data_IF_646491862830
#
_entry.id   IF_646491862830
#
_cell.length_a   1.000
_cell.length_b   1.000
_cell.length_c   1.000
_cell.angle_alpha   90.00
_cell.angle_beta   90.00
_cell.angle_gamma   90.00
#
_symmetry.space_group_name_H-M   'P 1'
#
loop_
_entity.id
_entity.type
_entity.pdbx_description
1 polymer ?
#
# COMPACT_ATOMS: atom_id res chain seq x y z
N UNK A 1 35.31 76.20 -6.19
CA UNK A 1 34.25 75.32 -6.86
C UNK A 1 35.30 73.65 -7.00
N UNK A 2 36.47 73.56 -7.33
CA UNK A 2 37.35 72.53 -7.92
C UNK A 2 37.56 71.43 -6.87
N UNK A 3 36.98 71.80 -5.18
CA UNK A 3 36.80 70.55 -4.39
C UNK A 3 35.51 70.25 -4.14
N UNK A 4 34.63 70.53 -5.10
CA UNK A 4 33.45 70.01 -5.04
C UNK A 4 33.62 68.85 -6.52
N UNK A 5 33.74 69.00 -7.39
CA UNK A 5 34.14 68.26 -8.48
C UNK A 5 34.87 66.77 -8.05
N UNK A 6 36.13 66.75 -7.51
CA UNK A 6 36.65 65.91 -6.89
C UNK A 6 35.66 64.82 -6.30
N UNK A 7 35.28 65.25 -4.86
CA UNK A 7 33.99 64.59 -3.99
C UNK A 7 33.39 63.74 -4.94
N UNK A 8 32.50 64.89 -5.97
CA UNK A 8 31.43 64.25 -6.64
C UNK A 8 31.57 62.92 -7.35
N UNK A 9 33.36 62.84 -7.59
CA UNK A 9 34.43 61.84 -8.71
C UNK A 9 34.02 60.85 -7.57
N UNK A 10 34.77 60.99 -6.72
CA UNK A 10 34.91 59.91 -5.33
C UNK A 10 33.77 58.98 -4.99
N UNK A 11 33.11 60.24 -4.70
CA UNK A 11 31.94 59.08 -4.42
C UNK A 11 30.70 58.32 -5.90
N UNK A 12 31.01 58.62 -6.43
CA UNK A 12 30.87 57.72 -7.86
C UNK A 12 31.24 56.50 -8.18
N UNK A 13 32.74 57.05 -8.31
CA UNK A 13 33.63 55.66 -7.79
C UNK A 13 33.23 54.78 -6.76
N UNK A 14 32.99 55.04 -6.10
CA UNK A 14 32.58 54.86 -5.23
C UNK A 14 31.59 53.31 -4.85
N UNK A 15 30.40 54.25 -5.51
CA UNK A 15 29.54 53.98 -6.10
C UNK A 15 29.38 52.25 -6.82
N UNK A 16 29.76 52.84 -8.29
CA UNK A 16 30.17 51.90 -9.30
C UNK A 16 30.70 50.55 -8.67
N UNK A 17 31.84 50.74 -7.33
CA UNK A 17 32.54 49.68 -6.80
C UNK A 17 31.48 48.90 -6.06
N UNK A 18 31.03 49.89 -5.52
CA UNK A 18 29.15 48.75 -4.48
C UNK A 18 28.89 48.40 -5.29
N UNK A 19 27.99 48.65 -6.45
CA UNK A 19 27.22 48.25 -7.31
C UNK A 19 28.29 47.13 -8.24
N UNK A 20 29.15 47.06 -8.70
CA UNK A 20 29.80 45.79 -9.08
C UNK A 20 29.34 44.46 -7.97
N UNK A 21 29.97 44.67 -6.63
CA UNK A 21 29.97 43.65 -5.50
C UNK A 21 28.74 43.33 -5.31
N UNK A 22 27.62 44.11 -5.13
CA UNK A 22 26.44 43.87 -5.30
C UNK A 22 25.58 42.60 -6.31
N UNK A 23 26.15 42.83 -8.36
CA UNK A 23 25.89 42.49 -8.72
C UNK A 23 26.49 40.96 -8.81
N UNK A 24 28.02 40.93 -8.15
CA UNK A 24 28.80 39.47 -7.98
C UNK A 24 27.94 39.25 -6.99
N UNK A 25 27.26 39.50 -5.86
CA UNK A 25 26.59 38.72 -4.87
C UNK A 25 25.35 38.25 -5.15
N UNK A 26 24.34 39.16 -6.06
CA UNK A 26 23.21 38.67 -6.70
C UNK A 26 23.33 37.39 -7.55
N UNK A 27 24.59 37.64 -8.24
CA UNK A 27 24.46 36.40 -9.21
C UNK A 27 24.64 35.09 -8.73
N UNK A 28 25.79 35.27 -7.40
CA UNK A 28 26.06 34.20 -6.95
C UNK A 28 25.11 33.75 -6.50
N UNK A 29 24.21 34.46 -5.39
CA UNK A 29 22.74 33.95 -4.64
C UNK A 29 22.31 33.06 -5.77
N UNK A 30 21.76 33.42 -6.58
CA UNK A 30 20.80 32.89 -7.95
C UNK A 30 21.39 31.53 -8.82
N UNK A 31 22.93 31.82 -8.85
CA UNK A 31 23.29 30.08 -8.70
C UNK A 31 23.17 28.76 -7.40
N UNK A 32 23.60 29.43 -6.82
CA UNK A 32 23.11 28.63 -5.70
C UNK A 32 21.65 28.54 -5.55
N UNK A 33 20.66 29.22 -5.76
CA UNK A 33 19.25 28.79 -5.89
C UNK A 33 19.26 27.89 -6.66
N UNK A 34 19.80 27.97 -7.68
CA UNK A 34 19.43 27.11 -8.71
C UNK A 34 19.97 25.95 -8.81
N UNK A 35 21.23 25.75 -7.87
CA UNK A 35 21.90 24.39 -7.95
C UNK A 35 20.95 23.82 -6.58
N UNK A 36 20.53 24.58 -5.95
CA UNK A 36 19.73 23.67 -4.70
C UNK A 36 18.47 23.51 -5.08
N UNK A 37 17.84 24.17 -5.58
CA UNK A 37 16.62 23.53 -6.72
C UNK A 37 16.88 22.53 -7.95
N UNK A 38 17.86 22.29 -8.64
CA UNK A 38 18.41 21.57 -9.77
C UNK A 38 18.55 19.66 -8.54
N UNK A 39 19.46 20.28 -7.68
CA UNK A 39 20.11 18.74 -7.08
C UNK A 39 18.81 18.82 -6.30
N UNK A 40 17.99 19.66 -5.58
CA UNK A 40 16.74 18.84 -4.49
C UNK A 40 15.83 17.93 -5.58
N UNK A 41 15.53 18.60 -6.89
CA UNK A 41 14.33 18.13 -8.04
C UNK A 41 15.58 16.76 -8.15
N UNK A 42 16.88 16.73 -8.61
CA UNK A 42 17.00 15.85 -9.04
C UNK A 42 17.26 14.23 -8.02
N UNK A 43 17.33 14.99 -6.58
CA UNK A 43 17.67 13.84 -5.71
C UNK A 43 16.09 13.49 -5.47
N UNK A 44 15.02 14.17 -5.32
CA UNK A 44 13.97 14.19 -5.38
C UNK A 44 12.72 12.67 -6.44
N UNK A 45 13.58 13.37 -7.46
CA UNK A 45 13.01 12.59 -8.69
C UNK A 45 13.92 11.28 -8.73
N UNK A 46 15.11 10.89 -8.14
CA UNK A 46 15.64 9.17 -8.14
C UNK A 46 14.81 9.12 -6.95
N UNK A 47 14.66 9.53 -6.00
CA UNK A 47 14.07 9.23 -4.78
C UNK A 47 12.52 8.54 -4.86
N UNK A 48 12.02 9.72 -5.77
CA UNK A 48 10.62 9.10 -5.98
C UNK A 48 10.14 8.08 -7.11
N UNK A 49 10.90 7.53 -8.00
CA UNK A 49 10.74 6.44 -8.56
C UNK A 49 11.73 5.07 -7.73
N UNK A 50 11.22 5.19 -6.84
CA UNK A 50 11.67 3.88 -6.01
C UNK A 50 11.21 2.59 -6.53
N UNK A 51 10.11 2.78 -7.47
CA UNK A 51 9.34 1.15 -7.57
C UNK A 51 10.02 0.53 -8.66
N UNK A 52 11.47 1.36 -9.82
CA UNK A 52 11.72 0.34 -10.44
C UNK A 52 13.49 -0.05 -9.81
N UNK A 53 13.86 0.48 -8.61
CA UNK A 53 15.24 0.22 -8.33
C UNK A 53 15.59 -1.38 -7.83
N UNK A 54 14.47 -2.28 -7.50
CA UNK A 54 14.97 -3.60 -7.10
C UNK A 54 15.45 -4.20 -8.37
N UNK A 55 15.48 -4.24 -9.65
CA UNK A 55 16.29 -5.24 -10.46
C UNK A 55 17.47 -5.65 -10.52
N UNK A 56 18.38 -5.86 -9.37
CA UNK A 56 19.11 -6.43 -9.26
C UNK A 56 19.57 -7.87 -9.54
N UNK A 57 19.16 -8.44 -10.94
CA UNK A 57 19.56 -9.40 -11.38
C UNK A 57 20.45 -10.46 -11.32
N UNK A 58 21.34 -10.03 -10.22
CA UNK A 58 22.70 -10.66 -9.96
C UNK A 58 22.29 -11.57 -9.09
N UNK A 59 22.69 -12.98 -8.42
CA UNK A 59 22.88 -13.46 -7.67
C UNK A 59 21.12 -13.77 -6.93
N UNK A 60 20.29 -13.78 -8.26
CA UNK A 60 18.80 -14.46 -7.40
C UNK A 60 18.73 -15.43 -8.42
N UNK A 61 18.41 -16.70 -7.39
CA UNK A 61 17.88 -18.22 -8.22
C UNK A 61 16.90 -18.40 -8.55
N UNK A 62 17.17 -18.59 -10.34
CA UNK A 62 15.90 -18.89 -10.49
C UNK A 62 15.02 -17.69 -11.25
N UNK A 63 15.80 -16.58 -10.98
CA UNK A 63 14.91 -15.40 -11.30
C UNK A 63 14.10 -15.04 -12.32
N UNK A 64 14.35 -15.61 -13.24
CA UNK A 64 13.33 -15.24 -14.62
C UNK A 64 12.20 -16.21 -14.61
N UNK A 65 12.43 -17.35 -13.78
CA UNK A 65 11.30 -18.32 -13.58
C UNK A 65 10.35 -17.93 -12.40
N UNK A 66 11.17 -17.69 -11.78
CA UNK A 66 9.95 -16.63 -10.54
C UNK A 66 9.24 -15.69 -11.01
N UNK A 67 9.89 -14.56 -11.82
CA UNK A 67 9.05 -13.07 -12.25
C UNK A 67 8.46 -13.76 -13.53
N UNK A 68 8.33 -14.58 -14.46
CA UNK A 68 7.09 -15.26 -14.73
C UNK A 68 5.94 -15.58 -14.50
N UNK A 69 6.00 -16.35 -13.29
CA UNK A 69 5.09 -16.38 -12.73
C UNK A 69 4.13 -15.65 -11.57
N UNK A 70 4.75 -14.75 -11.33
CA UNK A 70 4.43 -13.33 -10.22
C UNK A 70 4.06 -11.80 -11.59
N UNK A 71 4.91 -11.69 -12.67
CA UNK A 71 4.74 -10.66 -13.51
C UNK A 71 2.93 -10.77 -13.51
N UNK A 72 2.19 -11.68 -14.12
CA UNK A 72 0.95 -11.59 -14.74
C UNK A 72 0.11 -11.45 -13.60
N UNK A 73 0.76 -11.72 -12.48
CA UNK A 73 -0.49 -11.48 -11.25
C UNK A 73 -1.04 -9.79 -11.21
N UNK A 74 -1.88 -9.28 -10.47
CA UNK A 74 -2.15 -8.33 -9.85
C UNK A 74 -3.14 -8.38 -8.56
N UNK A 75 -3.01 -7.72 -7.70
CA UNK A 75 -3.29 -7.53 -6.66
C UNK A 75 -4.47 -6.63 -6.99
N UNK A 76 -6.00 -7.26 -6.41
CA UNK A 76 -6.96 -6.20 -6.86
C UNK A 76 -8.06 -7.38 -5.77
N UNK A 77 -8.76 -6.65 -5.09
CA UNK A 77 -10.08 -7.55 -4.27
C UNK A 77 -11.38 -6.75 -4.00
N UNK A 78 -11.60 -5.82 -5.25
CA UNK A 78 -13.08 -5.53 -5.39
C UNK A 78 -13.76 -6.58 -5.85
N UNK A 79 -13.70 -7.02 -6.55
CA UNK A 79 -14.30 -8.61 -6.93
C UNK A 79 -14.50 -9.69 -5.61
N UNK A 80 -13.92 -9.76 -5.00
CA UNK A 80 -14.45 -10.59 -3.54
C UNK A 80 -14.95 -9.85 -2.83
N UNK A 81 -15.49 -8.39 -2.30
CA UNK A 81 -15.98 -7.75 -1.81
C UNK A 81 -17.10 -7.80 -2.70
N UNK A 82 -17.35 -7.83 -4.06
CA UNK A 82 -18.53 -7.75 -4.81
C UNK A 82 -19.11 -9.17 -4.35
N UNK A 83 -18.81 -10.22 -4.59
CA UNK A 83 -19.27 -11.16 -4.19
C UNK A 83 -20.68 -11.25 -3.39
N UNK A 84 -21.33 -11.94 -3.58
CA UNK A 84 -22.78 -12.46 -2.77
C UNK A 84 -22.99 -13.16 -1.67
N UNK A 85 -21.84 -13.83 -1.40
CA UNK A 85 -21.70 -14.84 -0.18
C UNK A 85 -20.84 -14.19 0.64
N UNK A 86 -19.88 -12.96 0.36
CA UNK A 86 -19.34 -12.14 1.35
C UNK A 86 -20.23 -11.77 2.45
N UNK A 87 -20.03 -11.44 3.71
CA UNK A 87 -20.33 -11.17 4.41
C UNK A 87 -19.65 -10.09 5.99
N UNK A 88 -20.53 -9.12 6.17
CA UNK A 88 -19.75 -8.40 7.63
C UNK A 88 -20.05 -8.81 8.40
N UNK A 89 -19.33 -8.61 9.64
CA UNK A 89 -19.40 -9.26 10.92
C UNK A 89 -18.77 -8.26 11.57
N UNK A 90 -19.19 -7.49 13.09
CA UNK A 90 -18.62 -6.55 13.82
C UNK A 90 -18.16 -7.29 14.83
N UNK A 91 -17.04 -7.09 15.77
CA UNK A 91 -16.79 -7.83 17.34
C UNK A 91 -16.51 -6.66 18.51
N UNK A 92 -17.57 -5.60 18.63
CA UNK A 92 -17.62 -4.43 19.31
C UNK A 92 -16.72 -5.31 20.52
N UNK A 93 -16.10 -5.83 21.27
CA UNK A 93 -15.81 -6.32 22.63
C UNK A 93 -13.73 -5.92 22.31
N UNK A 94 -13.96 -6.63 21.32
CA UNK A 94 -12.19 -6.98 20.68
C UNK A 94 -12.18 -5.62 19.86
N UNK A 95 -12.96 -4.93 19.66
CA UNK A 95 -12.79 -3.41 18.58
C UNK A 95 -11.87 -4.26 17.04
N UNK A 96 -12.69 -5.18 16.28
CA UNK A 96 -12.35 -6.12 15.03
C UNK A 96 -14.00 -5.75 14.71
N UNK A 97 -13.73 -6.42 13.38
CA UNK A 97 -14.62 -6.61 12.30
C UNK A 97 -13.97 -7.75 11.39
N UNK A 98 -14.76 -8.50 10.44
CA UNK A 98 -14.52 -9.65 9.79
C UNK A 98 -15.03 -9.97 8.54
N UNK A 99 -14.65 -10.22 7.48
CA UNK A 99 -15.22 -10.47 5.96
C UNK A 99 -15.02 -11.76 6.07
N UNK A 100 -16.44 -12.75 5.71
CA UNK A 100 -16.22 -14.43 5.70
C UNK A 100 -16.43 -14.27 4.06
N UNK A 101 -15.83 -15.08 3.89
CA UNK A 101 -16.31 -16.16 2.29
C UNK A 101 -14.83 -15.00 1.18
N UNK A 102 -13.95 -14.55 1.98
CA UNK A 102 -13.05 -14.25 0.80
C UNK A 102 -12.19 -15.10 0.21
N UNK A 103 -11.06 -15.75 0.79
CA UNK A 103 -10.79 -16.68 -0.18
C UNK A 103 -11.66 -17.99 -0.71
N UNK A 104 -10.70 -18.27 -1.97
CA UNK A 104 -11.71 -18.75 -2.96
C UNK A 104 -10.45 -20.46 -2.77
N UNK A 105 -11.10 -21.55 -2.54
CA UNK A 105 -10.33 -22.78 -2.78
C UNK A 105 -10.75 -23.50 -4.03
N UNK A 106 -10.42 -24.64 -4.29
CA UNK A 106 -10.62 -25.41 -5.65
C UNK A 106 -11.39 -27.07 -4.48
N UNK A 107 -11.63 -27.87 -5.54
CA UNK A 107 -11.83 -28.82 -4.78
C UNK A 107 -10.38 -29.72 -4.00
N UNK A 108 -9.31 -29.82 -4.31
CA UNK A 108 -8.20 -29.95 -3.95
C UNK A 108 -7.49 -29.23 -2.50
N UNK A 109 -8.07 -28.29 -2.37
CA UNK A 109 -7.97 -27.21 -1.82
C UNK A 109 -6.67 -25.89 -1.82
N UNK A 110 -6.56 -26.33 -3.76
CA UNK A 110 -5.66 -25.15 -4.12
C UNK A 110 -6.39 -23.66 -4.01
N UNK A 111 -5.54 -22.67 -3.68
CA UNK A 111 -6.21 -21.10 -3.87
C UNK A 111 -6.73 -20.65 -5.19
N UNK A 112 -7.92 -20.36 -5.18
CA UNK A 112 -8.00 -19.88 -7.25
C UNK A 112 -8.06 -18.45 -7.42
N UNK A 113 -7.29 -17.86 -8.30
CA UNK A 113 -7.01 -16.67 -8.47
C UNK A 113 -8.35 -16.23 -9.14
N UNK A 114 -8.90 -14.79 -9.34
CA UNK A 114 -9.87 -14.02 -10.10
C UNK A 114 -9.01 -14.08 -11.66
N UNK A 115 -9.56 -14.38 -12.74
CA UNK A 115 -9.35 -14.35 -14.13
C UNK A 115 -7.69 -15.33 -14.37
N UNK A 116 -7.67 -16.16 -13.35
CA UNK A 116 -5.82 -16.87 -12.86
C UNK A 116 -4.99 -15.54 -12.90
N UNK A 117 -5.19 -14.60 -12.29
CA UNK A 117 -4.37 -13.24 -12.09
C UNK A 117 -4.11 -12.49 -11.05
N UNK A 118 -5.25 -12.36 -10.76
CA UNK A 118 -6.02 -11.65 -9.52
C UNK A 118 -6.31 -12.21 -8.24
N UNK A 119 -6.09 -11.19 -7.18
CA UNK A 119 -6.08 -11.90 -5.89
C UNK A 119 -5.50 -11.15 -4.71
N UNK A 120 -6.17 -10.98 -3.94
CA UNK A 120 -5.28 -10.25 -2.48
C UNK A 120 -3.40 -11.35 -2.28
N UNK A 121 -2.96 -10.38 -1.48
CA UNK A 121 -1.80 -11.28 -0.74
C UNK A 121 -1.82 -11.87 -0.46
N UNK A 122 -2.46 -12.76 0.77
CA UNK A 122 -2.55 -14.04 1.04
C UNK A 122 -2.89 -15.15 -0.30
N UNK A 123 -3.88 -14.76 -1.08
CA UNK A 123 -3.91 -15.70 -2.32
C UNK A 123 -2.77 -15.84 -3.25
N UNK A 124 -1.74 -14.46 -3.15
CA UNK A 124 -1.10 -14.36 -4.22
C UNK A 124 0.05 -14.69 -3.89
N UNK A 125 0.40 -14.81 -2.61
CA UNK A 125 1.18 -15.42 -2.09
C UNK A 125 1.30 -17.46 -1.56
N UNK A 126 -0.13 -17.45 -1.61
CA UNK A 126 -0.14 -19.04 -1.51
C UNK A 126 0.12 -19.32 -3.03
N UNK A 127 -0.60 -18.83 -4.27
CA UNK A 127 -0.35 -18.91 -5.53
C UNK A 127 0.98 -19.30 -5.98
N UNK A 128 1.61 -18.14 -5.71
CA UNK A 128 3.12 -18.26 -6.17
C UNK A 128 4.35 -19.30 -5.16
N UNK A 129 3.62 -19.69 -4.00
CA UNK A 129 4.34 -20.73 -3.35
C UNK A 129 3.87 -22.10 -3.79
N UNK A 130 2.87 -22.50 -4.52
CA UNK A 130 2.94 -23.31 -5.17
C UNK A 130 3.25 -23.96 -6.37
N UNK A 131 3.47 -22.95 -6.90
CA UNK A 131 4.57 -22.46 -8.56
C UNK A 131 5.35 -22.40 -8.30
N UNK A 132 6.45 -22.19 -7.33
CA UNK A 132 7.51 -22.04 -7.57
C UNK A 132 8.35 -23.01 -6.40
N UNK A 133 7.30 -23.79 -5.34
CA UNK A 133 8.64 -25.00 -4.64
C UNK A 133 8.81 -26.04 -5.62
N UNK A 134 7.87 -26.26 -6.65
CA UNK A 134 8.98 -27.25 -7.57
C UNK A 134 9.87 -26.84 -8.13
N UNK A 135 9.97 -25.72 -8.31
CA UNK A 135 11.51 -25.21 -9.06
C UNK A 135 12.55 -24.66 -8.20
N UNK A 136 12.39 -24.63 -7.09
CA UNK A 136 13.21 -24.92 -5.77
C UNK A 136 13.58 -26.03 -5.62
N UNK A 137 13.27 -27.11 -5.16
CA UNK A 137 13.36 -28.50 -5.09
C UNK A 137 13.52 -28.34 -3.62
N UNK A 138 14.58 -29.38 -3.08
CA UNK A 138 14.81 -29.75 -1.57
C UNK A 138 15.71 -28.40 -1.26
N UNK A 139 16.55 -28.09 -2.18
CA UNK A 139 17.71 -27.24 -1.63
C UNK A 139 17.37 -25.77 -0.81
N UNK A 140 16.38 -25.48 -1.26
CA UNK A 140 15.88 -24.32 -0.35
C UNK A 140 14.50 -25.03 0.72
N UNK A 141 14.44 -23.67 1.64
CA UNK A 141 13.49 -24.13 2.38
C UNK A 141 12.41 -22.36 1.95
N UNK A 142 10.93 -22.87 1.69
CA UNK A 142 10.08 -21.87 1.41
C UNK A 142 9.07 -21.49 2.85
N UNK A 143 9.50 -19.93 3.30
CA UNK A 143 8.34 -19.92 4.12
C UNK A 143 7.22 -18.86 4.09
N UNK A 144 6.23 -19.01 4.67
CA UNK A 144 5.26 -17.55 4.60
C UNK A 144 5.76 -16.49 5.32
N UNK A 145 6.18 -15.40 5.12
CA UNK A 145 6.58 -14.44 6.23
C UNK A 145 4.86 -12.78 6.55
N UNK A 146 5.04 -12.74 7.50
CA UNK A 146 4.21 -11.97 7.79
C UNK A 146 4.91 -10.12 7.71
N UNK A 147 4.30 -9.62 7.00
CA UNK A 147 5.50 -8.38 6.81
C UNK A 147 4.45 -7.41 6.60
N UNK A 148 4.64 -5.61 7.16
CA UNK A 148 4.25 -4.33 7.31
C UNK A 148 5.29 -4.16 6.17
N UNK A 149 4.78 -3.35 5.17
CA UNK A 149 5.25 -2.14 4.20
C UNK A 149 4.78 -1.23 5.27
N UNK A 150 5.22 -0.42 5.63
CA UNK A 150 4.49 0.90 6.66
C UNK A 150 4.22 1.94 5.98
N UNK A 151 5.09 2.43 4.47
CA UNK A 151 4.54 3.05 3.86
C UNK A 151 3.05 2.86 2.52
N UNK A 152 2.95 1.88 2.63
CA UNK A 152 1.55 1.22 1.83
C UNK A 152 0.37 0.84 2.69
N UNK A 153 0.41 -0.49 3.69
CA UNK A 153 -0.18 -1.19 4.32
C UNK A 153 -0.03 -0.68 6.12
N UNK A 154 -1.48 -0.18 6.22
CA UNK A 154 -1.40 0.21 7.84
C UNK A 154 -1.50 -1.50 8.65
N UNK A 155 -1.81 -2.48 7.89
CA UNK A 155 -2.36 -3.90 8.38
C UNK A 155 -0.95 -4.70 7.80
N UNK A 156 -0.71 -6.01 8.35
CA UNK A 156 0.47 -6.76 7.70
C UNK A 156 -0.23 -7.57 6.47
N UNK A 157 0.66 -7.61 5.42
CA UNK A 157 0.46 -8.26 4.47
C UNK A 157 1.54 -9.53 4.43
N UNK A 158 1.38 -10.53 3.56
CA UNK A 158 2.06 -11.54 3.27
C UNK A 158 2.94 -12.11 2.35
N UNK A 159 4.29 -12.57 2.45
CA UNK A 159 5.08 -12.82 1.33
C UNK A 159 5.96 -14.05 1.99
N UNK A 160 6.53 -14.34 0.82
CA UNK A 160 7.61 -15.21 1.12
C UNK A 160 9.20 -15.16 0.84
N UNK A 161 9.56 -15.98 2.15
CA UNK A 161 11.14 -15.70 2.27
C UNK A 161 11.53 -17.28 1.72
N UNK A 162 12.75 -16.93 0.96
CA UNK A 162 13.19 -18.14 0.51
C UNK A 162 14.75 -18.36 0.96
N UNK A 163 14.73 -19.67 1.51
CA UNK A 163 16.24 -19.59 2.48
C UNK A 163 17.53 -20.68 2.05
N UNK A 164 18.26 -20.78 1.33
CA UNK A 164 19.32 -21.82 0.81
C UNK A 164 19.52 -23.16 2.55
N UNK A 165 19.52 -23.71 2.22
CA UNK A 165 19.80 -25.16 3.45
C UNK A 165 21.18 -25.35 2.79
N UNK A 166 22.01 -26.07 4.05
CA UNK A 166 23.08 -26.85 4.22
C UNK A 166 24.05 -25.96 3.85
N UNK A 167 24.27 -24.43 4.22
CA UNK A 167 25.55 -23.72 3.76
C UNK A 167 25.58 -23.11 5.44
N UNK A 168 27.39 -23.21 5.50
CA UNK A 168 27.41 -22.20 6.59
C UNK A 168 27.04 -20.67 6.86
N UNK A 169 26.76 -19.97 5.44
CA UNK A 169 25.49 -18.81 6.12
C UNK A 169 24.18 -18.51 5.03
N UNK A 170 23.79 -19.19 5.15
CA UNK A 170 21.97 -19.40 3.88
C UNK A 170 21.96 -18.10 3.58
N UNK A 171 21.75 -17.81 2.73
CA UNK A 171 20.74 -16.75 1.64
C UNK A 171 19.52 -16.46 1.87
N UNK A 172 19.12 -15.90 2.04
CA UNK A 172 17.66 -15.52 2.44
C UNK A 172 17.48 -14.50 1.38
N UNK A 173 16.20 -14.89 0.80
CA UNK A 173 15.51 -14.12 -0.58
C UNK A 173 14.18 -13.59 -0.40
N UNK A 174 13.67 -12.16 -0.54
CA UNK A 174 12.28 -12.12 -0.01
C UNK A 174 11.78 -11.75 -1.34
N UNK A 175 10.36 -12.54 -1.62
CA UNK A 175 9.71 -12.38 -2.83
C UNK A 175 8.18 -12.05 -2.63
N UNK A 176 7.70 -10.83 -3.08
CA UNK A 176 6.74 -10.40 -2.77
C UNK A 176 5.91 -10.45 -4.62
N UNK A 177 4.92 -11.05 -4.13
CA UNK A 177 3.75 -11.36 -5.54
C UNK A 177 2.95 -10.15 -5.49
N UNK A 178 2.66 -8.78 -4.70
CA UNK A 178 1.73 -8.03 -4.64
C UNK A 178 2.50 -6.92 -5.48
N UNK A 179 3.47 -7.29 -5.09
CA UNK A 179 4.30 -5.95 -5.83
C UNK A 179 5.43 -6.10 -6.53
N UNK A 180 5.36 -7.36 -7.21
CA UNK A 180 6.38 -7.62 -8.40
C UNK A 180 7.57 -7.82 -7.94
N UNK A 181 8.29 -7.69 -6.64
CA UNK A 181 9.72 -7.80 -6.04
C UNK A 181 10.16 -9.20 -6.15
N UNK A 182 10.96 -9.17 -6.29
CA UNK A 182 11.86 -10.28 -5.85
C UNK A 182 13.52 -9.98 -5.83
N UNK A 183 14.05 -10.57 -4.65
CA UNK A 183 15.46 -9.67 -4.23
C UNK A 183 16.36 -10.32 -3.12
N UNK A 184 16.94 -9.75 -2.69
CA UNK A 184 17.77 -10.54 -1.32
C UNK A 184 17.18 -9.60 -0.47
N UNK A 185 17.18 -10.07 1.15
CA UNK A 185 16.67 -9.83 2.85
C UNK A 185 16.91 -8.58 2.17
N UNK A 186 18.11 -7.88 2.57
CA UNK A 186 19.09 -6.61 2.34
C UNK A 186 18.09 -5.52 1.63
N UNK A 187 17.74 -5.99 0.44
CA UNK A 187 16.86 -4.78 -0.44
C UNK A 187 15.23 -4.81 -0.29
N UNK A 188 15.06 -5.16 1.38
CA UNK A 188 13.70 -5.03 1.86
C UNK A 188 13.45 -4.12 3.65
N UNK A 189 14.81 -3.19 3.02
CA UNK A 189 14.65 -2.23 4.16
C UNK A 189 13.44 -1.38 4.67
N UNK A 190 12.53 -1.20 3.58
CA UNK A 190 11.40 -0.77 3.98
C UNK A 190 9.85 -1.70 4.26
N UNK A 191 10.43 -2.85 4.81
CA UNK A 191 9.61 -4.11 5.15
C UNK A 191 9.87 -4.40 6.51
N UNK A 192 8.95 -4.47 7.72
CA UNK A 192 9.03 -4.97 9.39
C UNK A 192 8.71 -6.14 9.01
N UNK A 193 9.41 -7.47 9.05
CA UNK A 193 8.99 -8.66 9.36
C UNK A 193 8.61 -8.91 10.94
N UNK A 194 7.35 -9.16 10.83
CA UNK A 194 6.22 -9.43 12.60
C UNK A 194 6.16 -11.23 12.79
N UNK A 195 6.14 -11.99 11.78
CA UNK A 195 6.38 -13.48 12.11
C UNK A 195 6.91 -14.32 10.76
N UNK A 196 7.19 -15.31 11.01
CA UNK A 196 7.04 -16.32 10.07
C UNK A 196 6.28 -17.79 10.56
N UNK A 197 5.32 -17.96 9.44
CA UNK A 197 4.53 -18.64 9.43
C UNK A 197 4.64 -20.17 8.87
N UNK A 198 4.53 -21.31 9.39
CA UNK A 198 4.62 -22.35 8.12
C UNK A 198 4.10 -22.46 6.90
N UNK A 199 3.94 -22.89 5.63
CA UNK A 199 3.35 -23.02 4.55
C UNK A 199 2.15 -23.42 4.58
N UNK A 200 2.11 -24.47 5.71
CA UNK A 200 0.16 -24.63 5.61
C UNK A 200 -0.38 -23.94 6.25
N UNK A 201 -0.17 -22.50 6.88
CA UNK A 201 -0.64 -22.00 7.17
C UNK A 201 -2.16 -21.26 6.63
N UNK A 202 -1.25 -20.73 5.12
CA UNK A 202 -2.52 -20.88 4.35
C UNK A 202 -3.39 -21.60 3.54
N UNK A 203 -2.47 -22.78 3.04
CA UNK A 203 -2.79 -23.66 2.58
C UNK A 203 -3.87 -24.49 2.83
N UNK A 204 -3.26 -25.38 4.07
CA UNK A 204 -4.60 -26.58 5.24
C UNK A 204 -5.22 -26.10 5.50
N UNK A 205 -5.32 -24.42 6.62
CA UNK A 205 -6.25 -24.30 7.43
C UNK A 205 -7.74 -23.69 6.38
N UNK A 206 -7.52 -24.12 5.15
CA UNK A 206 -8.39 -22.95 4.59
C UNK A 206 -9.14 -22.03 4.86
N UNK A 207 -9.03 -21.17 5.31
CA UNK A 207 -9.78 -20.27 6.33
C UNK A 207 -10.09 -19.11 5.26
N UNK A 208 -11.47 -19.06 5.14
CA UNK A 208 -11.88 -18.27 4.32
C UNK A 208 -12.35 -17.22 4.55
N UNK A 209 -12.09 -16.31 5.70
CA UNK A 209 -12.63 -15.04 6.40
C UNK A 209 -11.07 -14.84 6.86
N UNK A 210 -11.42 -13.24 6.37
CA UNK A 210 -10.47 -12.24 6.55
C UNK A 210 -10.84 -11.87 8.23
N UNK A 211 -10.16 -10.95 9.49
CA UNK A 211 -10.04 -10.24 11.00
C UNK A 211 -9.25 -9.14 10.67
N UNK A 212 -9.89 -7.72 11.00
CA UNK A 212 -9.39 -6.69 10.93
C UNK A 212 -9.33 -6.16 12.44
N UNK A 213 -8.45 -4.70 12.83
CA UNK A 213 -8.95 -4.12 13.87
C UNK A 213 -9.79 -2.99 13.65
N UNK A 214 -10.94 -1.94 14.23
CA UNK A 214 -11.63 -1.20 13.61
C UNK A 214 -10.38 -0.02 13.54
N UNK A 215 -10.41 0.89 12.47
CA UNK A 215 -9.34 1.60 11.52
C UNK A 215 -8.63 1.17 10.51
N UNK A 216 -8.60 -0.02 10.53
CA UNK A 216 -7.89 -0.80 9.70
C UNK A 216 -8.46 -1.40 8.51
N UNK A 217 -7.67 -1.26 7.69
CA UNK A 217 -8.72 -1.35 6.07
C UNK A 217 -7.76 -2.40 5.59
N UNK A 218 -8.99 -3.65 4.79
CA UNK A 218 -8.79 -4.41 3.96
C UNK A 218 -8.66 -3.90 2.43
N UNK A 219 -7.81 -3.80 2.08
CA UNK A 219 -6.76 -3.20 0.85
C UNK A 219 -7.37 -3.87 -0.38
N UNK A 220 -8.03 -2.99 -1.49
CA UNK A 220 -9.03 -3.18 -2.50
C UNK A 220 -7.73 -3.44 -4.14
N UNK A 221 -7.21 -1.94 -3.89
CA UNK A 221 -6.75 -2.06 -5.41
C UNK A 221 -5.32 -0.82 -4.97
N UNK A 222 -3.99 -1.15 -5.71
CA UNK A 222 -3.01 -0.23 -5.39
C UNK A 222 -3.20 0.20 -7.38
N UNK A 223 -3.18 1.24 -7.07
CA UNK A 223 -2.81 2.23 -8.32
C UNK A 223 -2.43 3.56 -8.34
N UNK A 224 -1.48 3.71 -9.44
CA UNK A 224 -0.87 5.11 -9.13
C UNK A 224 -0.34 6.01 -7.53
N UNK A 225 0.48 4.69 -7.13
CA UNK A 225 1.09 5.19 -5.84
C UNK A 225 -0.09 5.12 -4.75
N UNK A 226 -1.79 4.95 -4.32
CA UNK A 226 -2.35 5.07 -3.34
C UNK A 226 -3.28 3.33 -3.52
N UNK A 227 -3.14 3.30 -2.38
CA UNK A 227 -3.99 2.26 -1.84
C UNK A 227 -5.25 2.81 -1.80
N UNK A 228 -6.37 2.21 -2.79
CA UNK A 228 -7.72 2.15 -2.13
C UNK A 228 -8.15 0.75 -1.42
N UNK A 229 -8.82 1.22 0.21
CA UNK A 229 -9.29 0.42 1.02
C UNK A 229 -10.63 0.11 1.30
N UNK A 230 -11.05 -0.55 1.84
CA UNK A 230 -12.32 -0.98 2.78
C UNK A 230 -12.22 -1.56 4.36
N UNK A 231 -12.73 -0.24 4.76
CA UNK A 231 -12.67 0.01 5.97
C UNK A 231 -13.37 0.02 6.94
N UNK A 232 -14.10 -0.53 8.22
CA UNK A 232 -14.97 -0.39 9.22
C UNK A 232 -14.10 0.42 10.60
N UNK A 233 -14.45 1.48 10.82
CA UNK A 233 -13.84 2.65 12.05
C UNK A 233 -14.76 2.69 13.25
N UNK A 234 -14.77 3.03 13.99
CA UNK A 234 -15.23 4.13 15.34
C UNK A 234 -15.64 5.18 14.78
N UNK A 235 -16.79 5.73 15.18
CA UNK A 235 -17.51 7.43 15.33
C UNK A 235 -16.64 7.60 16.85
N UNK A 236 -16.66 8.78 16.89
CA UNK A 236 -15.84 9.39 17.90
C UNK A 236 -15.68 9.15 19.32
N UNK A 237 -14.49 8.06 18.91
CA UNK A 237 -13.48 7.00 19.42
C UNK A 237 -14.52 6.11 20.21
N UNK A 238 -15.77 6.24 19.82
CA UNK A 238 -16.37 4.48 20.21
C UNK A 238 -16.22 3.46 18.58
N UNK A 239 -16.73 2.52 18.96
CA UNK A 239 -16.53 1.21 18.36
C UNK A 239 -17.92 0.32 18.73
N UNK A 240 -18.99 1.02 18.84
CA UNK A 240 -20.25 -0.18 19.33
C UNK A 240 -21.36 -0.14 18.22
N UNK A 241 -22.65 -0.45 18.30
CA UNK A 241 -23.62 -0.70 17.81
C UNK A 241 -24.54 0.38 17.29
N UNK A 242 -23.97 1.53 18.02
CA UNK A 242 -24.66 2.70 17.81
C UNK A 242 -23.66 3.82 16.90
N UNK A 243 -21.99 3.37 17.27
CA UNK A 243 -21.06 3.80 16.87
C UNK A 243 -20.77 3.49 15.98
N UNK A 244 -20.59 3.36 14.12
CA UNK A 244 -19.20 2.58 13.40
C UNK A 244 -19.72 3.27 12.18
N UNK A 245 -18.58 3.29 11.35
CA UNK A 245 -18.66 3.58 9.75
C UNK A 245 -18.25 2.28 8.99
N UNK A 246 -18.68 2.43 8.04
CA UNK A 246 -18.01 1.60 6.64
C UNK A 246 -17.53 2.40 5.90
N UNK A 247 -16.06 2.31 5.35
CA UNK A 247 -16.16 3.41 4.61
C UNK A 247 -15.49 2.52 3.01
N UNK A 248 -15.26 3.52 1.94
CA UNK A 248 -13.83 3.24 1.23
C UNK A 248 -13.28 4.42 0.90
N UNK A 249 -11.49 4.23 1.41
CA UNK A 249 -10.80 5.53 1.58
C UNK A 249 -9.41 5.26 0.32
N UNK A 250 -9.27 6.32 0.09
CA UNK A 250 -7.86 6.17 -0.66
C UNK A 250 -7.07 7.02 -0.18
N UNK A 251 -5.76 6.01 0.33
CA UNK A 251 -4.47 6.14 1.04
C UNK A 251 -3.21 6.21 0.31
N UNK A 252 -2.65 7.90 0.44
CA UNK A 252 -1.48 8.03 -0.74
C UNK A 252 -0.86 7.57 0.28
N UNK A 253 0.84 6.89 -0.67
CA UNK A 253 2.14 6.43 -0.33
C UNK A 253 2.81 7.41 0.53
N UNK A 254 3.44 7.40 1.67
CA UNK A 254 3.71 7.78 2.67
C UNK A 254 2.80 8.86 3.35
N UNK A 255 1.67 8.58 3.14
CA UNK A 255 0.42 9.62 3.67
C UNK A 255 -0.30 8.97 4.55
N UNK A 256 -0.16 8.62 5.77
CA UNK A 256 -1.25 8.14 6.91
C UNK A 256 -2.42 8.32 6.90
N UNK A 257 -2.90 9.63 6.38
CA UNK A 257 -4.27 9.91 6.46
C UNK A 257 -4.89 10.04 4.75
N UNK A 258 -5.98 8.62 5.14
CA UNK A 258 -6.95 8.39 3.82
C UNK A 258 -7.79 9.39 3.67
N UNK A 259 -8.54 9.59 2.10
CA UNK A 259 -9.75 10.31 2.06
C UNK A 259 -10.74 9.57 1.66
N UNK A 260 -11.66 9.93 2.20
CA UNK A 260 -12.78 9.09 2.02
C UNK A 260 -13.34 9.38 0.55
N UNK A 261 -13.49 8.21 -0.40
CA UNK A 261 -14.54 7.97 -1.31
C UNK A 261 -16.08 8.01 -1.06
N UNK A 262 -15.98 6.80 -0.42
CA UNK A 262 -17.71 6.68 0.12
C UNK A 262 -17.46 6.34 1.45
N UNK A 263 -18.73 6.78 2.43
CA UNK A 263 -19.04 6.44 3.95
C UNK A 263 -20.85 6.24 4.17
N UNK A 264 -20.55 5.19 4.68
CA UNK A 264 -22.33 5.05 5.34
C UNK A 264 -21.60 4.87 7.26
N UNK A 265 -22.19 6.16 7.94
CA UNK A 265 -21.95 6.39 8.94
C UNK A 265 -23.11 6.05 10.03
N UNK A 266 -23.17 5.26 11.01
CA UNK A 266 -24.03 5.43 12.10
C UNK A 266 -23.32 6.07 13.64
N UNK A 267 -24.37 7.02 13.56
CA UNK A 267 -24.24 8.04 14.94
C UNK A 267 -24.97 7.99 15.95
N UNK A 268 -24.75 7.54 16.84
CA UNK A 268 -25.87 7.72 18.22
C UNK A 268 -27.17 7.41 17.44
N UNK A 269 -26.85 5.95 16.27
CA UNK A 269 -28.45 5.31 15.84
C UNK A 269 -28.59 6.23 14.96
N UNK A 270 -28.19 7.46 14.30
CA UNK A 270 -28.24 8.06 13.05
C UNK A 270 -27.28 7.77 12.22
N UNK A 271 -27.97 7.60 10.77
CA UNK A 271 -27.43 7.10 9.96
C UNK A 271 -27.52 8.13 8.71
N UNK A 272 -26.12 8.27 8.12
CA UNK A 272 -25.55 9.19 6.93
C UNK A 272 -24.74 8.46 6.25
N UNK A 273 -24.51 9.64 4.98
CA UNK A 273 -23.67 8.62 4.20
C UNK A 273 -22.60 9.80 3.23
N UNK A 274 -21.56 9.73 2.90
CA UNK A 274 -20.89 10.84 2.23
C UNK A 274 -20.02 10.33 1.19
N UNK A 275 -20.05 10.87 -0.12
CA UNK A 275 -19.66 10.41 -1.41
C UNK A 275 -18.75 11.51 -1.92
N UNK A 276 -17.40 11.28 -2.27
CA UNK A 276 -16.53 12.43 -3.23
C UNK A 276 -16.21 11.45 -4.71
N UNK A 277 -17.25 11.76 -5.78
CA UNK A 277 -17.07 11.10 -6.92
C UNK A 277 -16.52 11.67 -7.83
N UNK A 278 -15.36 12.69 -7.62
CA UNK A 278 -14.37 13.65 -8.36
C UNK A 278 -13.33 12.73 -7.78
N UNK A 279 -12.96 12.22 -6.48
CA UNK A 279 -11.72 11.51 -5.86
C UNK A 279 -11.76 10.13 -7.04
N UNK A 280 -13.08 9.76 -6.48
CA UNK A 280 -13.81 8.31 -6.71
C UNK A 280 -13.48 7.49 -8.57
N UNK A 281 -13.74 8.31 -9.42
CA UNK A 281 -13.15 8.50 -10.75
C UNK A 281 -12.13 8.61 -11.22
N UNK A 282 -10.75 8.75 -10.35
CA UNK A 282 -9.63 8.62 -10.97
C UNK A 282 -8.94 7.01 -10.57
N UNK A 283 -9.91 6.06 -9.66
CA UNK A 283 -9.55 4.81 -9.14
C UNK A 283 -10.58 3.63 -9.80
N UNK A 284 -12.02 4.38 -10.18
CA UNK A 284 -12.63 3.36 -10.71
C UNK A 284 -13.24 3.86 -11.62
N UNK A 285 -14.45 3.37 -12.91
CA UNK A 285 -15.13 3.24 -13.76
C UNK A 285 -15.98 3.61 -12.79
N UNK A 286 -17.38 4.49 -13.94
CA UNK A 286 -18.48 4.31 -13.00
C UNK A 286 -19.27 3.40 -12.16
N UNK A 287 -19.68 2.45 -13.51
CA UNK A 287 -20.20 1.69 -13.09
C UNK A 287 -19.46 0.75 -12.12
N UNK A 288 -18.31 0.16 -12.08
CA UNK A 288 -17.78 -0.12 -11.13
C UNK A 288 -17.56 0.57 -9.51
N UNK A 289 -17.73 1.02 -9.26
CA UNK A 289 -18.07 2.53 -8.18
C UNK A 289 -19.32 2.19 -7.91
N UNK A 290 -20.52 2.53 -8.85
CA UNK A 290 -21.57 1.85 -8.31
C UNK A 290 -21.78 0.81 -7.65
N UNK A 291 -21.22 0.03 -8.54
CA UNK A 291 -21.86 -1.59 -7.85
C UNK A 291 -20.59 -1.82 -6.50
N UNK A 292 -19.92 -1.17 -6.32
CA UNK A 292 -18.96 -0.78 -5.22
C UNK A 292 -19.69 -0.42 -3.83
N UNK A 293 -20.10 0.91 -4.28
CA UNK A 293 -21.24 1.25 -3.03
C UNK A 293 -22.37 0.68 -2.99
N UNK A 294 -22.86 -0.11 -3.98
CA UNK A 294 -24.03 -0.73 -3.34
C UNK A 294 -24.29 -1.81 -2.64
N UNK A 295 -22.99 -2.79 -2.97
CA UNK A 295 -22.25 -3.78 -2.10
C UNK A 295 -22.43 -3.22 -0.29
N UNK A 296 -21.63 -2.50 -0.65
CA UNK A 296 -21.12 -1.21 0.79
C UNK A 296 -22.25 -1.27 1.88
N UNK A 297 -23.52 -0.21 0.90
CA UNK A 297 -24.91 -0.59 1.50
C UNK A 297 -25.40 -1.88 2.26
N UNK A 298 -25.18 -3.01 1.41
CA UNK A 298 -25.67 -4.08 1.21
C UNK A 298 -24.80 -4.43 3.03
N UNK A 299 -23.67 -4.70 3.00
CA UNK A 299 -22.74 -4.93 3.98
C UNK A 299 -23.28 -3.84 5.36
N UNK A 300 -23.31 -2.83 5.28
CA UNK A 300 -23.81 -1.67 5.87
C UNK A 300 -25.36 -2.09 6.97
N UNK A 301 -25.99 -2.33 6.02
CA UNK A 301 -27.35 -2.73 6.17
C UNK A 301 -27.59 -3.78 6.86
N UNK A 302 -27.12 -5.16 6.50
CA UNK A 302 -26.85 -6.41 7.23
C UNK A 302 -26.29 -6.06 8.93
N UNK A 303 -25.18 -5.42 9.15
CA UNK A 303 -24.89 -5.27 10.33
C UNK A 303 -25.65 -4.59 10.71
N UNK A 304 -26.36 -3.47 10.61
CA UNK A 304 -27.83 -2.65 11.22
C UNK A 304 -28.55 -2.96 11.73
N UNK A 305 -29.07 -3.92 11.21
CA UNK A 305 -30.43 -4.89 11.47
C UNK A 305 -29.86 -5.35 12.26
N UNK A 306 -28.83 -6.38 12.27
CA UNK A 306 -28.64 -7.38 13.41
C UNK A 306 -28.57 -6.76 14.73
N UNK A 307 -28.16 -5.76 14.54
CA UNK A 307 -27.37 -4.92 15.87
C UNK A 307 -28.69 -4.40 16.27
N UNK A 308 -30.40 -4.03 15.37
CA UNK A 308 -31.23 -3.62 16.09
C UNK A 308 -31.90 -4.66 16.83
N UNK A 309 -31.81 -6.03 16.64
CA UNK A 309 -32.39 -7.54 16.70
C UNK A 309 -32.10 -7.69 17.77
N UNK A 310 -31.02 -7.39 18.71
CA UNK A 310 -30.01 -7.05 20.00
C UNK A 310 -29.90 -6.54 21.08
#
# INVERSE_FOLDING_TARGET
>A
MENQKTKVTYEHIQVKKKLGIYKVLAISQAVLILTVTVFGVIWLARNTDTFDRFKSKKGLPYYYEVMKIIDPLKYSDIEVLLKEDVNLTFNYKKKTWRLSNVYRYDSEGNIILQDNCRGICGELTAYTLQKIRPIFGDRYTIEILSVVEPLYFRSSHYILGITEKNIIYPKTFILDPAFHRYGNLDDYDDYLILKTMPTHFLLESKVKDTEFLAGYEMPLIMKEGFLVGFSVEGVNDKFDKDNFMVALLATKRYKYAGRFLFTIRNNNGVVSSYEDKYLASRFFADKEFNDLKDKIKLLFAQVHEINQKQ
#
